data_IF_610749988522
#
_entry.id   IF_610749988522
#
_cell.length_a   1.000
_cell.length_b   1.000
_cell.length_c   1.000
_cell.angle_alpha   90.00
_cell.angle_beta   90.00
_cell.angle_gamma   90.00
#
_symmetry.space_group_name_H-M   'P 1'
#
loop_
_entity.id
_entity.type
_entity.pdbx_description
1 polymer ?
#
# COMPACT_ATOMS: atom_id res chain seq x y z
N UNK A 1 41.33 -15.32 -33.28
CA UNK A 1 41.11 -15.59 -31.85
C UNK A 1 40.90 -14.22 -30.86
N UNK A 2 41.02 -13.25 -31.38
CA UNK A 2 41.19 -12.12 -30.17
C UNK A 2 39.89 -11.38 -30.59
N UNK A 3 39.35 -11.48 -32.16
CA UNK A 3 38.57 -10.92 -32.26
C UNK A 3 36.55 -11.43 -31.43
N UNK A 4 36.74 -12.76 -31.78
CA UNK A 4 35.94 -13.38 -31.07
C UNK A 4 35.80 -13.53 -29.74
N UNK A 5 36.57 -12.99 -29.17
CA UNK A 5 36.75 -12.70 -27.38
C UNK A 5 36.38 -11.34 -27.42
N UNK A 6 36.31 -10.47 -27.86
CA UNK A 6 36.37 -8.74 -27.73
C UNK A 6 34.85 -8.93 -28.26
N UNK A 7 34.14 -9.65 -29.29
CA UNK A 7 33.04 -9.63 -29.76
C UNK A 7 31.94 -10.56 -28.52
N UNK A 8 32.24 -11.42 -27.70
CA UNK A 8 31.66 -12.30 -26.73
C UNK A 8 31.83 -11.17 -25.23
N UNK A 9 33.06 -10.22 -25.37
CA UNK A 9 32.54 -9.40 -24.13
C UNK A 9 31.64 -7.97 -24.25
N UNK A 10 31.89 -7.78 -25.21
CA UNK A 10 31.01 -6.70 -25.75
C UNK A 10 29.50 -6.94 -25.53
N UNK A 11 28.78 -8.38 -25.94
CA UNK A 11 27.70 -9.12 -26.07
C UNK A 11 27.00 -9.20 -24.35
N UNK A 12 28.46 -9.47 -23.60
CA UNK A 12 27.91 -9.76 -22.12
C UNK A 12 27.95 -8.28 -21.43
N UNK A 13 28.44 -7.43 -21.80
CA UNK A 13 27.94 -6.37 -21.21
C UNK A 13 26.74 -5.53 -21.58
N UNK A 14 26.17 -5.31 -22.73
CA UNK A 14 25.12 -5.48 -23.30
C UNK A 14 24.04 -5.92 -22.60
N UNK A 15 23.99 -7.36 -22.63
CA UNK A 15 23.25 -7.83 -21.62
C UNK A 15 23.22 -7.12 -20.53
N UNK A 16 24.42 -7.21 -19.89
CA UNK A 16 24.31 -7.22 -18.34
C UNK A 16 23.77 -5.43 -18.13
N UNK A 17 23.63 -4.18 -19.24
CA UNK A 17 23.17 -3.74 -19.25
C UNK A 17 21.49 -3.29 -19.19
N UNK A 18 21.37 -4.37 -19.93
CA UNK A 18 19.73 -4.68 -20.27
C UNK A 18 19.28 -4.96 -19.70
N UNK A 19 19.40 -5.95 -18.58
CA UNK A 19 19.11 -6.63 -17.39
C UNK A 19 19.01 -5.63 -16.26
N UNK A 20 20.18 -4.41 -15.93
CA UNK A 20 19.82 -4.03 -14.84
C UNK A 20 18.78 -2.60 -15.15
N UNK A 21 18.90 -2.02 -16.58
CA UNK A 21 17.50 -1.34 -16.92
C UNK A 21 16.40 -2.14 -16.46
N UNK A 22 16.02 -3.34 -17.12
CA UNK A 22 14.74 -3.76 -16.87
C UNK A 22 14.64 -3.84 -15.32
N UNK A 23 15.58 -4.35 -14.52
CA UNK A 23 15.22 -4.05 -12.94
C UNK A 23 15.01 -2.61 -12.19
N UNK A 24 15.67 -2.05 -12.68
CA UNK A 24 15.11 -0.41 -12.16
C UNK A 24 13.35 -0.12 -12.59
N UNK A 25 12.83 -0.73 -13.72
CA UNK A 25 11.91 -0.37 -14.51
C UNK A 25 11.39 -1.12 -13.54
N UNK A 26 11.25 -2.46 -13.06
CA UNK A 26 10.43 -3.30 -12.23
C UNK A 26 10.48 -3.13 -11.05
N UNK A 27 11.42 -2.34 -10.31
CA UNK A 27 12.08 -1.54 -9.15
C UNK A 27 10.90 -0.47 -9.21
N UNK A 28 10.31 0.52 -10.06
CA UNK A 28 9.68 1.70 -10.19
C UNK A 28 8.37 1.01 -10.06
N UNK A 29 8.36 -0.33 -11.56
CA UNK A 29 6.86 -0.46 -11.30
C UNK A 29 6.19 -0.86 -10.05
N UNK A 30 7.05 -1.16 -8.37
CA UNK A 30 6.64 -2.03 -7.76
C UNK A 30 6.41 -3.31 -8.12
N UNK A 31 6.90 -4.15 -8.88
CA UNK A 31 6.50 -5.58 -9.20
C UNK A 31 7.42 -6.68 -8.65
N UNK A 32 8.81 -6.14 -7.63
CA UNK A 32 9.75 -6.79 -6.83
C UNK A 32 9.10 -6.73 -5.50
N UNK A 33 9.02 -7.83 -4.62
CA UNK A 33 9.09 -7.96 -3.62
C UNK A 33 10.11 -7.14 -2.49
N UNK A 34 9.73 -6.30 -1.69
CA UNK A 34 10.61 -5.61 -1.27
C UNK A 34 11.07 -5.41 0.53
N UNK A 35 11.64 -5.36 1.29
CA UNK A 35 11.21 -5.27 2.71
C UNK A 35 12.61 -4.18 2.94
N UNK A 36 11.99 -3.75 4.52
CA UNK A 36 12.68 -2.41 4.77
C UNK A 36 11.80 -2.09 6.58
N UNK A 37 12.43 -1.21 6.77
CA UNK A 37 11.96 -0.47 8.03
C UNK A 37 10.34 -0.02 7.96
N UNK A 38 9.67 -0.03 8.72
CA UNK A 38 8.71 1.07 8.64
C UNK A 38 7.37 0.75 9.49
N UNK A 39 6.28 1.06 9.28
CA UNK A 39 4.96 0.97 9.80
C UNK A 39 3.99 0.15 9.30
N UNK A 40 2.68 -0.49 10.44
CA UNK A 40 2.05 -1.29 9.91
C UNK A 40 0.93 -0.29 10.76
N UNK A 41 0.04 -0.49 10.39
CA UNK A 41 -1.59 0.71 10.42
C UNK A 41 -2.81 0.01 10.26
N UNK A 42 -3.53 -0.41 11.43
CA UNK A 42 -4.47 -1.38 11.01
C UNK A 42 -6.02 -0.14 11.66
N UNK A 43 -6.39 -0.31 11.03
CA UNK A 43 -8.10 -0.02 11.14
C UNK A 43 -9.32 -1.16 11.33
N UNK A 44 -10.05 -1.00 12.51
CA UNK A 44 -10.98 -2.08 12.69
C UNK A 44 -11.98 -1.89 12.80
N UNK A 45 -13.25 -1.95 12.95
CA UNK A 45 -14.52 -1.67 12.95
C UNK A 45 -15.18 -1.67 14.52
N UNK A 46 -16.20 -0.86 14.81
CA UNK A 46 -16.17 -0.95 15.99
C UNK A 46 -16.48 -2.33 17.22
N UNK A 47 -16.15 -2.51 18.13
CA UNK A 47 -16.28 -3.53 19.05
C UNK A 47 -17.67 -3.71 19.85
N UNK A 48 -18.56 -4.23 20.10
CA UNK A 48 -19.41 -4.34 21.11
C UNK A 48 -18.73 -4.09 22.75
N UNK A 49 -19.21 -3.73 23.40
CA UNK A 49 -19.43 -3.62 24.92
C UNK A 49 -19.24 -4.57 25.84
N UNK A 50 -18.44 -4.90 27.03
CA UNK A 50 -18.88 -5.58 27.69
C UNK A 50 -20.09 -6.53 27.95
N UNK A 51 -20.97 -5.74 27.65
CA UNK A 51 -22.54 -5.70 27.75
C UNK A 51 -22.98 -6.57 26.26
N UNK A 52 -21.99 -6.41 25.59
CA UNK A 52 -23.42 -6.77 23.91
C UNK A 52 -23.30 -5.75 23.06
N UNK A 53 -23.02 -4.03 23.52
CA UNK A 53 -24.12 -2.91 23.11
C UNK A 53 -23.01 -2.11 22.48
N UNK A 54 -23.35 -1.49 21.34
CA UNK A 54 -22.58 -0.02 20.99
C UNK A 54 -23.04 0.70 21.43
N UNK A 55 -22.29 2.30 21.34
CA UNK A 55 -23.09 3.54 22.05
C UNK A 55 -24.42 3.91 21.61
N UNK A 56 -25.19 4.31 22.34
CA UNK A 56 -26.53 4.62 22.06
C UNK A 56 -27.15 5.78 20.63
N UNK A 57 -26.43 6.43 20.92
CA UNK A 57 -26.03 7.47 19.73
C UNK A 57 -25.27 6.78 18.38
N UNK A 58 -24.97 6.09 18.22
CA UNK A 58 -24.02 5.39 16.75
C UNK A 58 -25.27 5.21 16.35
N UNK A 59 -25.22 6.04 15.01
CA UNK A 59 -25.92 4.83 13.74
C UNK A 59 -24.77 3.97 12.83
N UNK A 60 -25.66 2.74 12.23
CA UNK A 60 -24.78 1.85 11.63
C UNK A 60 -23.35 2.54 10.93
N UNK A 61 -23.12 3.58 10.18
CA UNK A 61 -22.15 4.09 9.52
C UNK A 61 -21.24 4.72 10.42
N UNK A 62 -21.76 4.81 11.45
CA UNK A 62 -20.25 5.86 12.94
C UNK A 62 -19.40 4.35 13.47
N UNK A 63 -20.28 3.07 13.20
CA UNK A 63 -19.66 2.10 13.66
C UNK A 63 -18.65 0.86 12.84
N UNK A 64 -18.43 1.42 11.49
CA UNK A 64 -17.92 0.46 10.43
C UNK A 64 -16.60 1.69 9.85
N UNK A 65 -15.13 0.46 9.15
CA UNK A 65 -14.52 1.33 8.30
C UNK A 65 -14.86 1.84 7.19
N UNK A 66 -14.47 3.52 6.82
CA UNK A 66 -14.71 3.76 5.13
C UNK A 66 -13.74 3.82 4.55
N UNK A 67 -14.17 3.73 3.18
CA UNK A 67 -13.26 4.10 2.36
C UNK A 67 -12.11 5.54 2.53
N UNK A 68 -12.66 6.31 2.77
CA UNK A 68 -11.99 7.49 3.40
C UNK A 68 -10.68 7.62 4.32
N UNK A 69 -11.17 6.50 5.39
CA UNK A 69 -10.68 6.53 6.33
C UNK A 69 -9.24 5.65 6.24
N UNK A 70 -9.26 4.75 5.41
CA UNK A 70 -8.32 4.10 4.87
C UNK A 70 -7.89 4.57 3.87
N UNK A 71 -8.26 5.71 2.66
CA UNK A 71 -7.44 6.78 1.52
C UNK A 71 -6.83 7.95 2.55
N UNK A 72 -7.22 8.31 4.09
CA UNK A 72 -6.72 8.93 4.60
C UNK A 72 -5.19 8.80 5.21
N UNK A 73 -5.41 7.42 5.55
CA UNK A 73 -3.73 6.57 5.84
C UNK A 73 -2.98 6.51 4.51
N UNK A 74 -3.25 6.26 3.48
CA UNK A 74 -2.96 5.65 2.40
C UNK A 74 -1.86 6.88 1.89
N UNK A 75 -2.79 8.24 1.87
CA UNK A 75 -2.66 9.55 1.45
C UNK A 75 -1.57 10.30 2.40
N UNK A 76 -1.18 9.68 3.59
CA UNK A 76 -0.47 10.45 4.75
C UNK A 76 1.07 9.40 4.32
N UNK A 77 1.08 8.45 4.53
CA UNK A 77 1.82 7.43 4.19
C UNK A 77 2.94 8.02 3.28
N UNK A 78 1.89 7.68 1.95
CA UNK A 78 2.38 8.17 0.84
C UNK A 78 3.47 9.60 0.35
N UNK A 79 2.50 10.64 1.43
CA UNK A 79 3.07 12.44 1.27
C UNK A 79 4.07 12.17 2.40
N UNK A 80 4.29 11.24 3.05
CA UNK A 80 5.94 11.06 4.31
C UNK A 80 6.81 10.81 3.44
N UNK A 81 6.52 10.29 2.04
CA UNK A 81 7.93 9.42 1.35
C UNK A 81 7.47 8.11 1.58
N UNK A 82 6.79 7.06 1.72
CA UNK A 82 6.45 5.75 1.55
C UNK A 82 7.12 5.52 0.55
N UNK A 83 7.90 4.49 0.05
CA UNK A 83 8.40 3.55 -0.67
C UNK A 83 8.04 2.76 -2.04
N UNK A 84 6.87 1.75 -0.38
CA UNK A 84 5.95 0.72 -0.45
C UNK A 84 4.89 0.39 0.23
N UNK A 85 3.63 0.63 -0.23
CA UNK A 85 3.27 -0.07 0.49
C UNK A 85 1.82 -1.43 0.38
N UNK A 86 1.42 -1.74 1.06
CA UNK A 86 0.41 -3.12 0.59
C UNK A 86 -0.81 -2.89 1.45
N UNK A 87 -1.43 -3.66 1.09
CA UNK A 87 -2.71 -3.33 1.92
C UNK A 87 -3.13 -5.28 2.11
N UNK A 88 -3.93 -5.39 3.20
CA UNK A 88 -3.76 -6.82 3.63
C UNK A 88 -2.40 -7.71 3.38
N UNK A 89 -2.79 -8.85 3.43
CA UNK A 89 -1.58 -9.81 3.42
C UNK A 89 -0.40 -10.09 1.94
N UNK A 90 -1.06 -9.41 0.93
CA UNK A 90 -0.31 -9.67 -0.64
C UNK A 90 -1.00 -8.48 -1.65
N UNK A 91 -1.75 -7.34 -1.28
CA UNK A 91 -1.87 -6.01 -2.46
C UNK A 91 -1.07 -5.09 -2.31
N UNK A 92 0.07 -5.04 -2.98
CA UNK A 92 0.92 -4.24 -3.60
C UNK A 92 0.02 -3.42 -3.93
N UNK A 93 0.20 -1.91 -3.55
CA UNK A 93 -0.36 -0.63 -3.87
C UNK A 93 0.82 0.28 -4.95
N UNK A 94 0.23 0.29 -6.05
CA UNK A 94 0.87 1.49 -6.83
C UNK A 94 -0.35 2.49 -7.86
N UNK A 95 0.44 3.15 -8.30
CA UNK A 95 0.04 4.41 -8.36
C UNK A 95 -1.53 4.49 -8.91
N UNK A 96 -2.22 3.71 -9.52
CA UNK A 96 -3.26 3.19 -10.05
C UNK A 96 -4.43 2.44 -9.18
N UNK A 97 -3.90 2.20 -8.08
CA UNK A 97 -4.65 1.55 -7.20
C UNK A 97 -5.36 1.91 -5.89
N UNK A 98 -6.33 2.59 -6.20
CA UNK A 98 -7.80 2.75 -5.51
C UNK A 98 -9.09 1.69 -4.55
N UNK A 99 -8.58 1.79 -3.64
CA UNK A 99 -9.72 1.25 -2.43
C UNK A 99 -10.88 1.48 -2.90
N UNK A 100 -12.19 0.95 -2.67
CA UNK A 100 -13.67 1.52 -3.22
C UNK A 100 -14.43 0.75 -2.26
N UNK A 101 -15.12 1.48 -1.53
CA UNK A 101 -16.61 0.66 -0.87
C UNK A 101 -17.57 -0.17 -1.88
N UNK A 102 -17.59 -1.08 -1.38
CA UNK A 102 -18.71 -2.17 -1.34
C UNK A 102 -19.28 -2.44 -0.78
N UNK A 103 -20.63 -2.03 0.11
CA UNK A 103 -21.20 -2.55 0.61
C UNK A 103 -20.24 -2.12 2.19
N UNK A 104 -20.08 -3.22 3.25
CA UNK A 104 -19.22 -2.57 4.27
C UNK A 104 -18.46 -3.29 4.22
N UNK A 105 -17.65 -3.75 2.96
CA UNK A 105 -16.37 -4.11 2.23
C UNK A 105 -15.44 -3.00 1.84
N UNK A 106 -14.27 -3.18 1.07
CA UNK A 106 -13.36 -2.41 0.33
C UNK A 106 -13.16 -3.38 -0.95
N UNK A 107 -13.07 -3.16 -2.00
CA UNK A 107 -12.83 -3.39 -3.39
C UNK A 107 -11.86 -2.88 -3.38
N UNK A 108 -10.55 -3.76 -3.74
CA UNK A 108 -9.11 -3.31 -4.60
C UNK A 108 -9.04 -4.24 -5.21
N UNK A 109 -8.30 -3.58 -6.67
CA UNK A 109 -7.54 -5.12 -7.71
C UNK A 109 -8.70 -6.15 -7.56
N UNK A 110 -9.67 -5.87 -7.73
CA UNK A 110 -10.86 -7.05 -8.29
C UNK A 110 -10.83 -7.83 -7.09
N UNK A 111 -10.50 -7.76 -5.64
CA UNK A 111 -11.32 -8.48 -4.51
C UNK A 111 -11.63 -7.76 -3.40
N UNK A 112 -12.22 -8.20 -3.06
CA UNK A 112 -13.23 -7.85 -1.66
C UNK A 112 -12.64 -8.47 -0.41
N UNK A 113 -12.32 -7.08 0.63
CA UNK A 113 -11.68 -7.68 1.73
C UNK A 113 -12.94 -6.94 2.98
N UNK A 114 -13.03 -7.76 4.09
CA UNK A 114 -13.30 -7.11 5.26
C UNK A 114 -12.54 -6.32 6.13
N UNK A 115 -12.63 -5.62 7.32
CA UNK A 115 -11.70 -5.39 8.44
C UNK A 115 -11.39 -6.53 9.24
N UNK A 116 -10.44 -6.64 9.99
CA UNK A 116 -9.63 -5.57 10.16
C UNK A 116 -8.81 -4.76 8.96
N UNK A 117 -8.42 -3.52 8.50
CA UNK A 117 -8.10 -3.22 7.43
C UNK A 117 -6.37 -2.76 7.76
N UNK A 118 -5.43 -4.07 7.23
CA UNK A 118 -3.76 -3.81 7.63
C UNK A 118 -3.45 -3.02 6.31
N UNK A 119 -2.34 -2.27 6.98
CA UNK A 119 -1.77 -1.44 5.81
C UNK A 119 -0.30 -1.20 6.04
N UNK A 120 0.69 -2.26 5.17
CA UNK A 120 1.97 -2.22 5.59
C UNK A 120 2.79 -1.03 5.19
N UNK A 121 3.87 -0.48 5.27
CA UNK A 121 4.30 0.68 4.47
C UNK A 121 6.00 0.90 4.77
N UNK A 122 6.75 0.53 4.13
CA UNK A 122 7.90 0.88 4.16
C UNK A 122 8.58 2.07 3.95
N UNK A 123 9.82 2.65 4.69
CA UNK A 123 10.27 4.07 4.71
C UNK A 123 10.67 4.45 5.94
N UNK A 124 10.87 5.58 5.87
CA UNK A 124 11.08 6.70 7.41
C UNK A 124 9.81 6.58 8.31
N UNK A 125 9.57 5.60 9.03
CA UNK A 125 8.75 5.16 10.41
C UNK A 125 8.69 6.40 10.62
N UNK A 126 9.51 7.24 11.32
CA UNK A 126 9.31 8.43 12.22
C UNK A 126 8.58 9.30 11.45
N UNK A 127 8.97 9.97 10.07
CA UNK A 127 8.31 10.67 9.10
C UNK A 127 6.61 10.34 8.75
N UNK A 128 7.06 9.09 8.41
CA UNK A 128 5.32 8.53 8.22
C UNK A 128 4.47 8.76 9.25
N UNK A 129 5.04 7.53 10.66
CA UNK A 129 4.03 8.28 11.82
C UNK A 129 3.77 10.45 12.24
N UNK A 130 4.48 10.94 11.64
CA UNK A 130 4.40 12.43 12.14
C UNK A 130 3.29 12.68 10.56
N UNK A 131 3.49 12.35 9.65
CA UNK A 131 2.63 12.77 8.78
C UNK A 131 1.09 11.80 9.24
N UNK A 132 1.20 10.60 9.78
CA UNK A 132 -0.52 10.03 10.30
C UNK A 132 -0.86 11.10 10.85
N UNK A 133 -0.27 11.63 12.41
CA UNK A 133 -0.53 12.60 13.24
C UNK A 133 -1.57 13.61 13.01
N UNK A 134 -0.36 14.44 11.82
CA UNK A 134 -1.38 15.46 11.12
C UNK A 134 -2.27 15.18 9.94
N UNK A 135 -2.33 14.33 9.78
CA UNK A 135 -3.60 14.14 8.50
C UNK A 135 -4.93 14.38 9.15
N UNK A 136 -6.09 15.50 8.79
CA UNK A 136 -6.71 15.77 8.99
C UNK A 136 -8.07 14.31 9.21
N UNK A 137 -7.94 13.96 7.66
CA UNK A 137 -8.87 12.31 8.08
C UNK A 137 -8.53 11.15 9.06
N UNK A 138 -6.95 11.33 9.33
CA UNK A 138 -6.49 10.22 10.29
C UNK A 138 -6.92 10.90 11.24
N UNK A 139 -6.86 12.42 12.23
CA UNK A 139 -7.23 13.04 13.22
C UNK A 139 -9.07 13.03 13.31
N UNK A 140 -9.63 12.76 12.15
CA UNK A 140 -11.22 12.82 12.38
C UNK A 140 -11.54 11.16 12.39
N UNK A 141 -10.64 10.28 11.90
CA UNK A 141 -10.74 9.07 12.74
C UNK A 141 -10.49 8.75 14.02
N UNK A 142 -9.84 8.85 14.30
CA UNK A 142 -9.33 9.34 15.92
C UNK A 142 -10.66 9.48 16.76
N UNK A 143 -10.96 10.81 16.34
CA UNK A 143 -12.01 10.71 16.85
C UNK A 143 -13.31 9.57 16.76
N UNK A 144 -13.78 9.26 16.00
CA UNK A 144 -14.48 8.21 15.94
C UNK A 144 -13.85 7.00 16.66
N UNK A 145 -12.82 6.37 16.73
CA UNK A 145 -12.03 5.91 17.55
C UNK A 145 -12.72 5.58 18.59
N UNK A 146 -12.29 7.06 19.85
CA UNK A 146 -12.46 7.52 20.69
C UNK A 146 -14.04 7.32 21.11
N UNK A 147 -14.92 7.81 20.14
CA UNK A 147 -15.95 8.22 20.41
C UNK A 147 -17.30 7.03 20.36
N UNK A 148 -17.02 6.00 19.50
CA UNK A 148 -17.66 5.15 19.12
C UNK A 148 -17.11 3.60 19.16
N UNK A 149 -15.85 3.18 19.35
CA UNK A 149 -14.70 2.25 19.70
C UNK A 149 -14.37 1.61 18.20
N UNK A 150 -14.29 2.39 17.04
CA UNK A 150 -13.22 1.60 15.88
C UNK A 150 -11.71 1.25 16.49
N UNK A 151 -11.39 0.69 15.77
CA UNK A 151 -9.89 0.56 16.22
C UNK A 151 -8.91 1.18 15.38
N UNK A 152 -7.90 1.60 16.15
CA UNK A 152 -6.56 2.57 15.37
C UNK A 152 -5.18 1.87 16.03
N UNK A 153 -4.39 1.46 15.49
CA UNK A 153 -3.40 0.92 15.91
C UNK A 153 -1.78 1.09 15.01
N UNK A 154 -1.13 1.76 15.14
CA UNK A 154 0.25 1.65 14.71
C UNK A 154 1.60 0.98 15.32
N UNK A 155 1.95 0.26 14.66
CA UNK A 155 3.31 -0.56 15.27
C UNK A 155 4.82 0.10 14.36
N UNK A 156 5.60 -0.38 14.94
CA UNK A 156 6.68 0.02 13.92
C UNK A 156 7.27 -1.46 13.86
N UNK A 157 7.87 -1.63 12.72
CA UNK A 157 8.55 -2.87 12.27
C UNK A 157 10.08 -2.37 11.05
N UNK A 158 10.80 -3.10 12.12
CA UNK A 158 12.07 -3.05 11.61
C UNK A 158 12.89 -3.64 10.10
N UNK A 159 11.68 -5.07 10.15
CA UNK A 159 11.52 -5.50 8.72
C UNK A 159 10.75 -6.21 8.23
N UNK A 160 10.09 -5.55 7.87
CA UNK A 160 8.58 -5.77 7.02
C UNK A 160 9.23 -6.09 5.72
N UNK A 161 7.93 -6.54 5.04
CA UNK A 161 7.83 -7.43 3.90
C UNK A 161 6.91 -6.93 3.05
N UNK A 162 6.80 -6.34 1.80
CA UNK A 162 5.89 -5.78 0.72
C UNK A 162 6.39 -6.57 -0.26
N UNK A 163 4.93 -7.79 -0.63
CA UNK A 163 5.15 -8.27 -2.03
C UNK A 163 4.83 -7.17 -3.52
N UNK A 164 5.42 -7.52 -4.20
CA UNK A 164 5.50 -7.20 -5.47
C UNK A 164 4.10 -7.18 -6.22
N UNK A 165 3.99 -6.16 -6.85
CA UNK A 165 2.28 -6.13 -7.67
C UNK A 165 1.73 -7.56 -8.44
N UNK A 166 1.46 -8.00 -8.71
CA UNK A 166 1.01 -9.10 -9.57
C UNK A 166 -0.30 -9.05 -10.31
N UNK A 167 -0.67 -7.73 -10.70
CA UNK A 167 -1.91 -7.72 -11.49
C UNK A 167 -1.06 -7.21 -12.77
N UNK A 168 -1.86 -8.06 -14.02
CA UNK A 168 -1.25 -7.28 -15.17
C UNK A 168 -1.23 -5.94 -15.72
N UNK A 169 0.43 -5.03 -15.59
CA UNK A 169 0.29 -3.47 -15.88
C UNK A 169 0.73 -3.65 -17.48
N UNK A 170 -0.50 -4.17 -17.81
CA UNK A 170 -0.35 -3.28 -19.54
C UNK A 170 -1.30 -3.52 -20.29
N UNK A 171 -0.90 -2.57 -21.58
CA UNK A 171 -1.79 -1.88 -22.63
C UNK A 171 -2.12 -3.43 -23.36
N UNK A 172 -3.81 -3.85 -23.05
CA UNK A 172 -4.54 -5.15 -23.95
C UNK A 172 -3.86 -5.03 -25.28
N UNK A 173 -4.45 -3.43 -26.03
CA UNK A 173 -4.88 -3.00 -27.71
C UNK A 173 -3.62 -2.07 -27.65
N UNK A 174 -3.42 -1.23 -26.79
CA UNK A 174 -2.65 -0.17 -26.89
C UNK A 174 -1.05 -0.82 -27.79
N UNK A 175 -0.65 -0.03 -28.89
CA UNK A 175 1.03 -0.28 -29.21
C UNK A 175 1.49 1.07 -29.00
N UNK A 176 2.49 0.75 -28.31
CA UNK A 176 3.83 1.92 -28.02
C UNK A 176 3.82 2.91 -29.02
N UNK A 177 3.66 4.22 -29.56
CA UNK A 177 4.42 4.74 -30.29
C UNK A 177 5.97 5.06 -30.31
N UNK A 178 6.33 4.42 -31.93
CA UNK A 178 8.02 4.42 -31.93
C UNK A 178 8.18 5.74 -32.34
N UNK A 179 9.30 5.95 -31.17
CA UNK A 179 9.77 7.76 -31.17
C UNK A 179 10.22 8.07 -32.43
N UNK A 180 10.13 9.10 -33.42
CA UNK A 180 11.19 9.66 -34.49
C UNK A 180 12.40 10.43 -33.84
#
# INVERSE_FOLDING_TARGET
>A
MAAAREQSAGGDSQVAAALAETAEVADAAGVRPVTGPGLVVTLTDAKRDAYGRFPRDASPDDLVVHQQDVEGVLNALWSAGAEAIQMQDDQRLVASSVPRCVGNTLLLHGRTYSPPYVITAIGDADAMQAALDAAPLVTLYRQYVARFGLGYTVTRGHHLEVAGYRDAVGPGRAVPLQGH
#
